data_IF_577040677389
#
_entry.id   IF_577040677389
#
_cell.length_a   1.000
_cell.length_b   1.000
_cell.length_c   1.000
_cell.angle_alpha   90.00
_cell.angle_beta   90.00
_cell.angle_gamma   90.00
#
_symmetry.space_group_name_H-M   'P 1'
#
loop_
_entity.id
_entity.type
_entity.pdbx_description
1 polymer ?
#
# COMPACT_ATOMS: atom_id res chain seq x y z
N UNK A 1 6.60 52.15 27.43
CA UNK A 1 5.74 50.84 27.38
C UNK A 1 5.55 50.34 26.12
N UNK A 2 6.03 48.85 26.06
CA UNK A 2 6.19 48.53 24.49
C UNK A 2 5.37 47.46 24.16
N UNK A 3 5.00 47.59 23.00
CA UNK A 3 3.64 46.82 22.51
C UNK A 3 4.22 45.85 22.40
N UNK A 4 3.94 44.48 22.91
CA UNK A 4 3.83 43.52 22.81
C UNK A 4 3.13 42.56 21.32
N UNK A 5 4.32 42.11 20.70
CA UNK A 5 3.76 41.21 19.05
C UNK A 5 3.86 39.84 19.75
N UNK A 6 2.42 39.55 18.75
CA UNK A 6 2.14 38.04 18.65
C UNK A 6 1.41 37.40 19.32
N UNK A 7 0.30 36.47 19.17
CA UNK A 7 0.05 35.36 17.93
C UNK A 7 -1.31 35.59 17.95
N UNK A 8 -1.25 35.80 16.08
CA UNK A 8 -1.79 34.63 15.26
C UNK A 8 -3.50 34.04 15.49
N UNK A 9 -4.49 34.35 14.47
CA UNK A 9 -5.80 34.14 14.21
C UNK A 9 -6.54 33.23 14.44
N UNK A 10 -7.63 33.10 14.05
CA UNK A 10 -8.92 32.69 13.50
C UNK A 10 -8.73 31.09 13.13
N UNK A 11 -9.86 29.98 13.44
CA UNK A 11 -10.16 28.80 12.83
C UNK A 11 -9.60 28.86 11.07
N UNK A 12 -8.54 27.87 10.69
CA UNK A 12 -8.23 27.49 9.88
C UNK A 12 -8.39 26.11 9.82
N UNK A 13 -9.30 25.75 9.92
CA UNK A 13 -9.43 24.25 8.98
C UNK A 13 -9.35 24.30 7.66
N UNK A 14 -8.19 23.95 7.21
CA UNK A 14 -7.33 23.42 6.26
C UNK A 14 -6.30 22.48 6.57
N UNK A 15 -6.70 21.61 6.92
CA UNK A 15 -5.70 20.39 6.30
C UNK A 15 -6.44 19.98 5.00
N UNK A 16 -5.68 20.59 3.89
CA UNK A 16 -5.08 21.01 2.57
C UNK A 16 -5.18 19.39 2.27
N UNK A 17 -6.65 18.78 1.73
CA UNK A 17 -6.07 17.95 0.69
C UNK A 17 -6.51 18.48 -0.62
N UNK A 18 -5.42 19.15 -0.89
CA UNK A 18 -4.79 19.54 -2.05
C UNK A 18 -5.47 18.55 -3.04
N UNK A 19 -6.38 18.72 -4.20
CA UNK A 19 -5.94 17.71 -5.36
C UNK A 19 -6.45 16.45 -5.47
N UNK A 20 -6.97 15.78 -5.87
CA UNK A 20 -7.33 14.81 -7.12
C UNK A 20 -6.06 13.58 -7.18
N UNK A 21 -5.57 13.35 -6.11
CA UNK A 21 -4.75 11.62 -5.82
C UNK A 21 -6.05 10.90 -5.12
N UNK A 22 -6.74 10.21 -5.75
CA UNK A 22 -7.42 9.34 -5.37
C UNK A 22 -6.50 8.16 -4.39
N UNK A 23 -6.44 8.74 -2.98
CA UNK A 23 -5.05 7.68 -2.86
C UNK A 23 -4.98 6.65 -2.80
N UNK A 24 -4.14 6.03 -3.69
CA UNK A 24 -4.45 4.94 -4.55
C UNK A 24 -4.28 3.69 -3.25
N UNK A 25 -5.04 2.90 -3.33
CA UNK A 25 -5.24 2.13 -2.06
C UNK A 25 -4.06 0.88 -2.25
N UNK A 26 -3.10 0.70 -1.06
CA UNK A 26 -2.79 -0.10 -1.24
C UNK A 26 -2.84 -1.63 -0.66
N UNK A 27 -2.52 -2.82 -1.29
CA UNK A 27 -2.36 -4.44 -1.25
C UNK A 27 -1.22 -4.54 -0.99
N UNK A 28 -0.86 -6.19 -0.71
CA UNK A 28 -0.15 -7.14 -0.20
C UNK A 28 -0.80 -8.09 -0.45
N UNK A 29 0.16 -8.49 -1.65
CA UNK A 29 -0.25 -10.00 -1.96
C UNK A 29 1.05 -10.42 -2.41
N UNK A 30 0.78 -12.61 -2.59
CA UNK A 30 1.75 -13.30 -2.21
C UNK A 30 1.17 -14.45 -2.69
N UNK A 31 2.22 -15.13 -3.45
CA UNK A 31 1.57 -16.35 -4.19
C UNK A 31 2.11 -17.03 -4.90
N UNK A 32 2.21 -18.10 -4.99
CA UNK A 32 3.38 -19.61 -5.15
C UNK A 32 4.33 -18.86 -6.64
N UNK A 33 3.95 -17.78 -7.08
CA UNK A 33 4.45 -17.08 -8.67
C UNK A 33 5.78 -16.62 -7.96
N UNK A 34 5.30 -16.08 -6.38
CA UNK A 34 6.32 -15.02 -6.19
C UNK A 34 7.72 -15.96 -5.33
N UNK A 35 7.71 -16.90 -5.54
CA UNK A 35 8.96 -17.93 -5.17
C UNK A 35 10.40 -17.64 -6.16
N UNK A 36 11.02 -16.90 -5.03
CA UNK A 36 12.53 -16.15 -6.07
C UNK A 36 13.43 -17.53 -5.40
N UNK A 37 14.24 -18.00 -6.29
CA UNK A 37 15.24 -19.31 -6.24
C UNK A 37 16.47 -19.13 -5.62
N UNK A 38 16.59 -17.64 -6.43
CA UNK A 38 17.83 -16.67 -5.38
C UNK A 38 18.23 -16.74 -3.82
N UNK A 39 16.59 -16.05 -3.40
CA UNK A 39 16.68 -16.05 -1.95
C UNK A 39 16.16 -17.55 -1.35
N UNK A 40 15.55 -18.81 -2.07
CA UNK A 40 14.92 -19.80 -1.72
C UNK A 40 13.32 -19.62 -0.76
N UNK A 41 13.12 -18.49 -1.43
CA UNK A 41 11.40 -18.85 -0.60
C UNK A 41 10.93 -17.45 -1.25
N UNK A 42 10.05 -17.11 -1.34
CA UNK A 42 8.36 -16.48 -1.23
C UNK A 42 8.75 -15.03 -0.89
N UNK A 43 8.67 -13.68 -1.63
CA UNK A 43 8.48 -12.16 -1.56
C UNK A 43 7.13 -11.96 -1.17
N UNK A 44 6.64 -10.82 -0.68
CA UNK A 44 5.50 -10.38 -0.95
C UNK A 44 5.44 -9.22 -1.69
N UNK A 45 4.90 -8.88 -2.51
CA UNK A 45 4.17 -8.20 -3.37
C UNK A 45 3.55 -6.89 -2.51
N UNK A 46 3.79 -5.80 -2.95
CA UNK A 46 3.04 -4.27 -2.74
C UNK A 46 2.42 -4.25 -4.13
N UNK A 47 0.81 -4.18 -3.88
CA UNK A 47 0.68 -3.41 -5.24
C UNK A 47 -0.36 -2.23 -4.93
N UNK A 48 -0.36 -1.36 -5.86
CA UNK A 48 -0.57 0.28 -5.50
C UNK A 48 -1.96 0.19 -6.56
N UNK A 49 -3.27 0.23 -6.12
CA UNK A 49 -4.57 0.61 -6.90
C UNK A 49 -4.13 1.82 -8.13
N UNK A 50 -4.53 1.41 -9.16
CA UNK A 50 -4.36 2.03 -10.50
C UNK A 50 -2.68 2.19 -10.52
N UNK A 51 -1.98 1.72 -10.77
CA UNK A 51 -0.73 1.65 -10.87
C UNK A 51 -0.03 0.32 -11.42
N UNK A 52 0.28 0.46 -12.51
CA UNK A 52 0.68 -0.95 -12.98
C UNK A 52 1.93 -1.71 -12.47
N UNK A 53 2.07 -2.98 -11.96
CA UNK A 53 3.18 -3.88 -11.34
C UNK A 53 2.65 -3.36 -10.41
N UNK A 54 4.01 -4.80 -9.62
CA UNK A 54 4.06 -4.44 -8.30
C UNK A 54 5.26 -4.21 -7.84
N UNK A 55 5.46 -3.94 -6.35
CA UNK A 55 6.90 -3.72 -6.09
C UNK A 55 7.01 -4.50 -4.73
N UNK A 56 8.22 -5.89 -5.15
CA UNK A 56 8.58 -6.81 -3.95
C UNK A 56 9.19 -5.99 -2.49
N UNK A 57 8.51 -6.75 -1.59
CA UNK A 57 8.76 -5.90 -0.23
C UNK A 57 9.97 -6.81 0.23
N UNK A 58 11.00 -6.18 0.70
CA UNK A 58 12.15 -6.61 1.24
C UNK A 58 11.77 -7.39 2.75
N UNK A 59 12.10 -8.79 2.17
CA UNK A 59 11.99 -10.40 3.01
C UNK A 59 11.47 -11.28 2.01
N UNK A 60 12.13 -12.53 2.47
CA UNK A 60 11.98 -13.41 1.96
C UNK A 60 11.28 -14.58 2.98
N UNK A 61 10.34 -15.08 2.45
CA UNK A 61 9.87 -16.38 3.66
C UNK A 61 9.76 -17.68 3.39
N UNK A 62 10.43 -18.72 3.85
CA UNK A 62 10.64 -19.93 3.35
C UNK A 62 9.23 -20.70 3.10
N UNK A 63 8.02 -20.13 3.51
CA UNK A 63 6.82 -20.73 3.35
C UNK A 63 5.85 -20.22 2.80
N UNK A 64 5.00 -20.57 1.55
CA UNK A 64 4.36 -20.14 1.01
C UNK A 64 3.38 -19.09 2.19
N UNK A 65 2.67 -20.37 3.00
CA UNK A 65 1.34 -19.66 4.21
C UNK A 65 2.00 -18.44 5.21
N UNK A 66 3.01 -18.37 5.53
CA UNK A 66 4.22 -17.04 5.95
C UNK A 66 3.78 -16.00 5.44
N UNK A 67 4.41 -15.84 3.74
CA UNK A 67 4.24 -14.81 3.30
C UNK A 67 2.89 -14.34 3.22
N UNK A 68 2.05 -15.39 2.92
CA UNK A 68 0.78 -15.36 2.77
C UNK A 68 -0.07 -14.54 4.08
N UNK A 69 0.36 -15.47 5.02
CA UNK A 69 -0.25 -14.17 6.49
C UNK A 69 0.14 -13.45 6.87
N UNK A 70 1.33 -12.95 6.51
CA UNK A 70 2.36 -11.71 6.81
C UNK A 70 1.05 -10.25 5.52
N UNK A 71 0.74 -10.92 4.36
CA UNK A 71 -0.04 -10.41 3.23
C UNK A 71 -1.07 -9.77 3.63
N UNK A 72 -1.48 -10.93 4.46
CA UNK A 72 -3.35 -10.75 5.30
C UNK A 72 -3.21 -9.73 6.54
N UNK A 73 -1.85 -10.23 6.79
CA UNK A 73 -1.87 -9.03 8.08
C UNK A 73 -1.73 -7.65 7.96
N UNK A 74 -1.03 -7.28 6.89
CA UNK A 74 -0.56 -5.79 6.62
C UNK A 74 -1.72 -5.61 6.43
N UNK A 75 -2.54 -6.39 5.15
CA UNK A 75 -3.94 -5.50 4.62
C UNK A 75 -5.12 -5.49 5.72
N UNK A 76 -5.51 -6.11 6.59
CA UNK A 76 -6.13 -5.97 7.61
C UNK A 76 -5.38 -4.85 8.53
N UNK A 77 -4.42 -4.65 8.81
CA UNK A 77 -4.21 -3.28 9.55
C UNK A 77 -3.96 -2.16 8.57
N UNK A 78 -4.57 -2.38 7.35
CA UNK A 78 -5.03 -1.27 6.30
C UNK A 78 -6.50 -1.09 6.01
N UNK A 79 -6.86 -1.94 6.81
CA UNK A 79 -8.43 -2.07 6.83
C UNK A 79 -9.14 -2.53 5.77
N UNK A 80 -8.10 -3.51 5.00
CA UNK A 80 -8.53 -3.83 3.78
C UNK A 80 -9.38 -5.47 3.95
N UNK A 81 -10.70 -5.58 2.90
CA UNK A 81 -10.91 -6.82 2.75
C UNK A 81 -10.13 -7.60 2.16
N UNK A 82 -10.33 -8.85 1.68
CA UNK A 82 -10.25 -9.64 0.63
C UNK A 82 -10.83 -9.51 -1.03
N UNK A 83 -11.97 -8.84 -0.78
CA UNK A 83 -12.16 -8.00 -1.98
C UNK A 83 -11.89 -6.77 -2.31
N UNK A 84 -11.14 -6.12 -1.43
CA UNK A 84 -10.84 -4.80 -1.89
C UNK A 84 -8.92 -5.15 -2.43
N UNK A 85 -8.49 -6.43 -1.86
CA UNK A 85 -7.33 -6.51 -2.34
C UNK A 85 -7.16 -7.53 -3.83
N UNK A 86 -8.34 -8.00 -3.63
CA UNK A 86 -8.75 -8.82 -5.26
C UNK A 86 -8.78 -7.55 -6.10
N UNK A 87 -9.62 -6.73 -6.27
CA UNK A 87 -10.28 -5.28 -6.59
C UNK A 87 -8.59 -4.84 -7.18
N UNK A 88 -7.97 -4.24 -6.35
CA UNK A 88 -6.74 -3.47 -6.29
C UNK A 88 -6.07 -4.26 -7.18
N UNK A 89 -5.68 -5.61 -7.03
CA UNK A 89 -4.41 -6.77 -7.78
C UNK A 89 -5.17 -6.43 -9.61
N UNK A 90 -6.51 -6.89 -9.32
CA UNK A 90 -7.45 -6.66 -10.82
C UNK A 90 -7.17 -5.32 -11.62
N UNK A 91 -7.32 -4.02 -10.73
CA UNK A 91 -7.08 -2.94 -11.10
C UNK A 91 -5.44 -2.53 -11.90
N UNK A 92 -4.74 -3.15 -10.91
CA UNK A 92 -3.47 -3.14 -10.99
C UNK A 92 -2.55 -3.72 -12.99
N UNK A 93 -2.82 -4.85 -12.66
CA UNK A 93 -3.47 -6.23 -13.61
C UNK A 93 -3.60 -5.66 -15.25
N UNK A 94 -4.29 -4.93 -15.07
CA UNK A 94 -5.49 -4.14 -16.02
C UNK A 94 -4.40 -3.18 -16.73
N UNK A 95 -3.60 -2.40 -16.15
CA UNK A 95 -2.60 -1.22 -16.30
C UNK A 95 -1.93 -1.95 -17.11
N UNK A 96 -1.53 -3.06 -16.61
CA UNK A 96 0.23 -3.74 -17.02
C UNK A 96 -0.13 -4.43 -17.99
N UNK A 97 -1.31 -4.66 -18.52
CA UNK A 97 -1.59 -5.30 -19.86
C UNK A 97 -1.81 -4.19 -21.25
N UNK A 98 -1.42 -3.49 -21.04
CA UNK A 98 -1.06 -2.22 -22.22
C UNK A 98 0.00 -2.17 -22.49
#
# INVERSE_FOLDING_TARGET
MGRECSSRPVWCAQHQHEKGYNMARICYHTNESYFSRDHQGYSVAKITENVAGYEPLPGHHRQLSDAVAIADGLNKEQGLTQDDVSYIVASSMRLGTL
#
